data_IF_305495424289
#
_entry.id   IF_305495424289
#
_cell.length_a   1.000
_cell.length_b   1.000
_cell.length_c   1.000
_cell.angle_alpha   90.00
_cell.angle_beta   90.00
_cell.angle_gamma   90.00
#
_symmetry.space_group_name_H-M   'P 1'
#
loop_
_entity.id
_entity.type
_entity.pdbx_description
1 polymer ?
#
# COMPACT_ATOMS: atom_id res chain seq x y z
N UNK A 1 24.67 -16.80 10.76
CA UNK A 1 24.63 -16.16 9.97
C UNK A 1 24.34 -16.17 8.96
N UNK A 2 24.40 -16.98 7.94
CA UNK A 2 24.00 -17.37 6.48
C UNK A 2 22.65 -17.56 6.25
N UNK A 3 22.67 -19.03 7.30
CA UNK A 3 21.04 -19.42 7.09
C UNK A 3 20.08 -18.65 7.82
N UNK A 4 20.58 -17.29 8.62
CA UNK A 4 19.13 -16.44 8.90
C UNK A 4 19.26 -15.71 8.00
N UNK A 5 19.92 -14.88 7.03
CA UNK A 5 20.31 -14.16 5.70
C UNK A 5 19.46 -14.81 4.88
N UNK A 6 19.59 -15.84 4.66
CA UNK A 6 18.95 -17.21 3.65
C UNK A 6 17.42 -16.95 3.77
N UNK A 7 16.78 -17.77 5.12
CA UNK A 7 15.44 -17.67 5.57
C UNK A 7 14.85 -16.33 6.12
N UNK A 8 15.76 -14.98 5.81
CA UNK A 8 14.90 -14.04 6.04
C UNK A 8 14.48 -13.49 4.41
N UNK A 9 15.56 -13.11 3.41
CA UNK A 9 15.29 -13.17 2.16
C UNK A 9 14.13 -14.15 1.56
N UNK A 10 14.12 -15.22 2.29
CA UNK A 10 13.00 -16.76 1.40
C UNK A 10 11.09 -16.04 2.09
N UNK A 11 11.41 -15.67 3.24
CA UNK A 11 10.10 -14.98 4.11
C UNK A 11 9.73 -13.66 2.88
N UNK A 12 10.70 -12.28 2.85
CA UNK A 12 10.95 -11.46 2.20
C UNK A 12 10.03 -11.67 0.78
N UNK A 13 10.40 -12.66 -0.03
CA UNK A 13 10.02 -12.75 -1.31
C UNK A 13 8.62 -13.38 -1.31
N UNK A 14 8.35 -14.43 -0.60
CA UNK A 14 7.11 -14.98 0.00
C UNK A 14 6.03 -13.68 0.14
N UNK A 15 6.24 -12.90 1.12
CA UNK A 15 5.45 -11.40 1.93
C UNK A 15 5.30 -10.96 0.43
N UNK A 16 6.35 -10.44 -0.61
CA UNK A 16 5.77 -9.96 -1.48
C UNK A 16 5.52 -9.98 -2.29
N UNK A 17 5.58 -11.43 -2.44
CA UNK A 17 4.83 -11.92 -3.96
C UNK A 17 3.25 -12.52 -3.57
N UNK A 18 3.35 -12.70 -2.37
CA UNK A 18 1.61 -12.89 -1.71
C UNK A 18 1.02 -11.69 -1.75
N UNK A 19 1.70 -10.31 -1.53
CA UNK A 19 0.72 -8.80 -1.39
C UNK A 19 0.71 -8.61 -2.41
N UNK A 20 1.71 -8.65 -3.65
CA UNK A 20 1.65 -8.17 -4.85
C UNK A 20 1.63 -9.05 -6.29
N UNK A 21 1.62 -10.23 -6.17
CA UNK A 21 1.96 -11.28 -7.13
C UNK A 21 0.28 -11.80 -7.43
N UNK A 22 -0.81 -11.22 -7.13
CA UNK A 22 -2.10 -11.91 -7.14
C UNK A 22 -3.14 -10.81 -6.90
N UNK A 23 -4.16 -10.77 -7.26
CA UNK A 23 -5.47 -10.18 -7.13
C UNK A 23 -6.03 -9.84 -5.97
N UNK A 24 -6.58 -8.66 -5.47
CA UNK A 24 -7.27 -8.69 -4.25
C UNK A 24 -8.57 -8.67 -4.50
N UNK A 25 -8.98 -8.95 -3.38
CA UNK A 25 -10.43 -9.75 -3.72
C UNK A 25 -11.20 -8.32 -2.68
N UNK A 26 -11.88 -7.33 -3.47
CA UNK A 26 -12.62 -6.60 -1.97
C UNK A 26 -13.99 -7.37 -1.58
N UNK A 27 -14.04 -7.27 -0.24
CA UNK A 27 -15.49 -8.25 0.17
C UNK A 27 -16.24 -6.77 0.79
N UNK A 28 -17.51 -6.80 0.40
CA UNK A 28 -18.73 -5.56 0.88
C UNK A 28 -18.65 -6.36 2.51
N UNK A 29 -19.00 -5.11 3.08
CA UNK A 29 -18.92 -5.19 4.64
C UNK A 29 -19.72 -4.46 5.04
N UNK A 30 -20.64 -4.61 6.28
CA UNK A 30 -21.18 -3.92 6.91
C UNK A 30 -20.50 -3.44 8.30
N UNK A 31 -20.22 -1.97 8.51
CA UNK A 31 -19.29 -1.38 9.81
C UNK A 31 -19.73 -2.54 11.72
N UNK A 32 -20.62 -3.02 11.34
CA UNK A 32 -21.17 -3.75 12.83
C UNK A 32 -20.22 -4.97 12.89
N UNK A 33 -19.82 -5.50 11.69
CA UNK A 33 -18.96 -6.17 11.88
C UNK A 33 -17.22 -6.20 12.66
N UNK A 34 -17.22 -4.89 12.51
CA UNK A 34 -15.81 -4.14 13.23
C UNK A 34 -15.79 -3.53 14.12
N UNK A 35 -16.88 -3.82 15.12
CA UNK A 35 -16.79 -3.03 16.88
C UNK A 35 -15.57 -2.73 17.17
N UNK A 36 -14.54 -3.40 16.83
CA UNK A 36 -13.31 -3.04 17.39
C UNK A 36 -12.38 -1.76 16.84
N UNK A 37 -13.00 -1.18 16.01
CA UNK A 37 -12.52 0.15 15.27
C UNK A 37 -13.11 0.86 15.81
N UNK A 38 -12.66 2.07 15.63
CA UNK A 38 -13.22 3.86 15.94
C UNK A 38 -14.53 4.35 14.40
N UNK A 39 -16.26 3.68 15.12
CA UNK A 39 -16.65 3.50 14.25
C UNK A 39 -17.46 5.01 13.82
N UNK A 40 -17.34 5.99 15.00
CA UNK A 40 -17.52 7.22 15.03
C UNK A 40 -16.40 7.86 14.25
N UNK A 41 -15.52 7.76 14.35
CA UNK A 41 -14.47 8.18 13.58
C UNK A 41 -14.87 7.44 11.74
N UNK A 42 -15.60 7.17 11.59
CA UNK A 42 -15.54 6.85 10.24
C UNK A 42 -16.91 7.89 9.74
N UNK A 43 -17.73 7.45 10.89
CA UNK A 43 -18.90 8.50 10.35
C UNK A 43 -18.43 10.21 10.12
N UNK A 44 -18.03 10.25 11.55
CA UNK A 44 -17.06 11.38 11.44
C UNK A 44 -16.37 12.07 10.11
N UNK A 45 -15.38 10.95 9.56
CA UNK A 45 -14.65 11.19 7.62
C UNK A 45 -15.71 11.16 6.81
N UNK A 46 -16.93 10.53 7.04
CA UNK A 46 -18.34 10.32 6.21
C UNK A 46 -18.52 11.80 5.98
N UNK A 47 -19.77 12.41 7.28
CA UNK A 47 -20.06 13.25 7.32
C UNK A 47 -19.04 14.56 6.78
N UNK A 48 -17.79 14.80 7.25
CA UNK A 48 -17.05 16.09 6.62
C UNK A 48 -16.84 16.10 5.23
N UNK A 49 -17.09 14.61 4.53
CA UNK A 49 -17.02 14.56 3.15
C UNK A 49 -18.15 15.21 2.74
N UNK A 50 -19.30 14.24 2.99
CA UNK A 50 -20.51 14.69 2.50
C UNK A 50 -21.02 16.14 2.36
N UNK A 51 -20.30 17.07 3.35
CA UNK A 51 -20.19 18.69 3.78
C UNK A 51 -19.31 19.21 2.76
N UNK A 52 -18.69 18.18 1.60
CA UNK A 52 -17.94 18.69 0.38
C UNK A 52 -18.24 18.33 -0.70
N UNK A 53 -19.48 17.70 -0.84
CA UNK A 53 -20.45 17.08 -1.99
C UNK A 53 -19.67 15.98 -1.80
N UNK A 54 -19.05 14.81 -1.43
CA UNK A 54 -18.64 13.81 -1.92
C UNK A 54 -19.54 12.79 -1.04
N UNK A 55 -19.72 11.58 -2.27
CA UNK A 55 -21.20 11.17 -1.65
C UNK A 55 -19.98 9.65 -1.43
N UNK A 56 -20.60 8.77 -0.38
CA UNK A 56 -20.75 7.33 -0.34
C UNK A 56 -20.59 6.23 -1.21
N UNK A 57 -19.49 5.57 -1.50
CA UNK A 57 -19.92 4.57 -2.57
C UNK A 57 -19.96 2.83 -1.88
N UNK A 58 -19.14 2.70 -0.77
CA UNK A 58 -18.50 1.25 -0.59
C UNK A 58 -18.12 1.23 0.65
N UNK A 59 -18.62 0.28 1.96
CA UNK A 59 -17.58 -0.23 2.56
C UNK A 59 -17.37 -1.70 2.36
N UNK A 60 -15.85 -2.16 1.98
CA UNK A 60 -15.25 -2.90 1.45
C UNK A 60 -13.73 -3.77 2.59
N UNK A 61 -13.28 -4.61 2.48
CA UNK A 61 -12.40 -5.42 3.33
C UNK A 61 -11.75 -6.09 2.31
N UNK A 62 -10.49 -6.00 2.63
CA UNK A 62 -9.39 -6.66 1.57
C UNK A 62 -8.95 -8.24 1.86
N UNK A 63 -9.62 -9.14 1.08
CA UNK A 63 -9.55 -10.60 1.98
C UNK A 63 -7.81 -11.04 2.43
N UNK A 64 -7.26 -10.99 1.04
CA UNK A 64 -5.76 -10.96 1.36
C UNK A 64 -5.20 -10.40 2.75
N UNK A 65 -5.68 -9.06 2.95
CA UNK A 65 -4.87 -8.21 4.29
C UNK A 65 -5.46 -9.11 5.23
N UNK A 66 -6.86 -8.78 5.05
CA UNK A 66 -7.82 -9.05 6.50
C UNK A 66 -7.29 -10.95 6.95
N UNK A 67 -7.87 -11.95 6.12
CA UNK A 67 -7.21 -12.95 6.51
C UNK A 67 -5.59 -13.72 6.19
N UNK A 68 -4.97 -12.91 6.09
CA UNK A 68 -2.80 -13.13 5.84
C UNK A 68 -3.00 -13.90 7.56
N UNK A 69 -3.02 -14.83 7.44
CA UNK A 69 -2.18 -16.07 8.70
C UNK A 69 -1.03 -14.91 9.36
N UNK A 70 -0.19 -14.34 8.51
CA UNK A 70 0.94 -13.48 9.11
C UNK A 70 0.99 -12.05 9.55
N UNK A 71 -0.35 -11.55 9.27
CA UNK A 71 -0.49 -9.86 9.25
C UNK A 71 -0.59 -9.80 11.42
N UNK A 72 -0.08 -8.96 11.22
CA UNK A 72 -0.19 -8.16 12.61
C UNK A 72 -1.31 -7.18 13.08
N UNK A 73 -2.26 -6.97 11.86
CA UNK A 73 -3.19 -5.84 12.27
C UNK A 73 -4.27 -6.88 12.34
N UNK A 74 -5.65 -6.00 12.89
CA UNK A 74 -6.67 -6.32 13.12
C UNK A 74 -7.21 -6.75 11.48
N UNK A 75 -8.03 -7.16 11.77
CA UNK A 75 -9.16 -6.61 10.62
C UNK A 75 -9.58 -5.64 10.31
N UNK A 76 -9.75 -4.89 9.19
CA UNK A 76 -10.06 -3.44 8.99
C UNK A 76 -10.97 -3.51 7.30
N UNK A 77 -11.51 -2.60 7.27
CA UNK A 77 -12.52 -1.77 6.33
C UNK A 77 -11.64 -0.66 5.80
N UNK A 78 -12.56 -0.63 4.60
CA UNK A 78 -12.19 1.06 3.44
C UNK A 78 -13.20 1.54 3.60
N UNK A 79 -13.63 2.78 3.87
CA UNK A 79 -14.64 3.38 3.78
C UNK A 79 -14.65 4.11 2.31
N UNK A 80 -14.94 4.03 1.15
CA UNK A 80 -14.86 4.63 -0.04
C UNK A 80 -15.65 6.28 -0.25
N UNK A 81 -15.45 7.08 -0.26
CA UNK A 81 -16.16 7.86 -1.05
C UNK A 81 -15.67 8.38 -2.47
N UNK A 82 -16.71 9.33 -3.14
CA UNK A 82 -15.96 10.03 -4.59
C UNK A 82 -17.03 11.78 -4.27
N UNK A 83 -15.56 12.23 -4.71
CA UNK A 83 -16.48 13.93 -5.11
C UNK A 83 -16.98 14.31 -6.02
N UNK A 84 -18.28 15.25 -6.09
CA UNK A 84 -19.33 15.64 -6.52
C UNK A 84 -18.94 14.93 -8.11
N UNK A 85 -18.22 15.35 -8.98
CA UNK A 85 -17.84 15.27 -9.86
C UNK A 85 -17.81 13.64 -10.93
N UNK A 86 -16.94 12.70 -9.47
CA UNK A 86 -16.09 11.84 -9.94
C UNK A 86 -14.90 11.74 -9.83
N UNK A 87 -14.12 13.08 -9.75
CA UNK A 87 -13.06 12.93 -10.05
C UNK A 87 -12.24 12.75 -9.43
N UNK A 88 -12.19 12.29 -8.07
CA UNK A 88 -11.34 12.13 -6.67
C UNK A 88 -11.98 10.85 -5.94
N UNK A 89 -11.17 9.90 -5.65
CA UNK A 89 -11.59 8.75 -4.67
C UNK A 89 -11.07 9.11 -3.68
N UNK A 90 -11.83 8.95 -2.13
CA UNK A 90 -11.46 9.40 -0.59
C UNK A 90 -11.40 7.78 0.05
N UNK A 91 -10.53 7.23 0.41
CA UNK A 91 -10.84 5.99 1.27
C UNK A 91 -10.43 6.32 2.54
N UNK A 92 -11.05 5.62 3.59
CA UNK A 92 -10.95 5.97 4.65
C UNK A 92 -10.39 4.63 5.61
N UNK A 93 -9.78 4.21 6.57
CA UNK A 93 -9.55 2.87 7.04
C UNK A 93 -8.57 3.05 8.62
N UNK A 94 -8.54 1.98 9.47
CA UNK A 94 -7.62 1.78 10.07
C UNK A 94 -6.79 1.15 10.08
N UNK A 95 -5.46 1.18 10.91
CA UNK A 95 -4.61 0.54 11.15
C UNK A 95 -4.26 0.16 12.44
N UNK A 96 -5.50 -1.09 13.08
CA UNK A 96 -5.32 -1.33 13.81
C UNK A 96 -4.26 -2.61 14.25
N UNK A 97 -3.15 -2.67 15.66
CA UNK A 97 -2.62 -3.94 15.26
C UNK A 97 -3.42 -4.94 16.47
N UNK A 98 -3.41 -6.00 16.07
CA UNK A 98 -3.53 -7.62 17.61
C UNK A 98 -2.88 -7.52 18.11
N UNK A 99 -3.32 -7.09 19.55
CA UNK A 99 -2.75 -7.28 20.41
C UNK A 99 -2.47 -8.54 21.45
N UNK A 100 -2.71 -9.45 20.97
CA UNK A 100 -2.68 -10.79 21.12
C UNK A 100 -1.40 -11.49 20.47
N UNK A 101 -1.43 -11.24 19.18
CA UNK A 101 -0.02 -11.63 18.54
C UNK A 101 0.78 -10.47 18.82
N UNK A 102 0.29 -9.23 19.11
CA UNK A 102 2.32 -8.28 19.73
C UNK A 102 2.14 -8.81 21.04
N UNK A 103 1.52 -9.44 21.87
CA UNK A 103 1.99 -10.00 23.42
C UNK A 103 2.66 -11.02 23.35
N UNK A 104 2.46 -12.39 21.86
CA UNK A 104 3.29 -13.13 22.26
C UNK A 104 4.03 -13.51 21.41
N UNK A 105 4.61 -12.45 20.40
CA UNK A 105 5.67 -11.97 19.76
C UNK A 105 6.88 -11.27 21.01
N UNK A 106 6.10 -10.42 21.53
CA UNK A 106 7.02 -9.93 22.76
C UNK A 106 7.77 -10.41 24.25
N UNK A 107 6.61 -12.16 24.42
CA UNK A 107 6.54 -13.26 25.11
C UNK A 107 8.16 -13.78 24.23
N UNK A 108 8.27 -14.06 23.34
CA UNK A 108 8.91 -14.99 22.85
C UNK A 108 10.40 -13.65 22.41
N UNK A 109 10.04 -12.63 21.95
CA UNK A 109 11.26 -12.10 22.44
C UNK A 109 11.86 -11.85 23.83
N UNK A 110 11.23 -11.89 24.83
CA UNK A 110 12.09 -11.62 26.38
C UNK A 110 12.48 -12.75 26.23
N UNK A 111 11.72 -14.22 26.09
CA UNK A 111 13.09 -15.30 26.04
C UNK A 111 13.83 -15.36 25.47
N UNK A 112 14.23 -14.54 24.29
CA UNK A 112 15.35 -14.59 23.41
C UNK A 112 16.25 -13.62 23.60
N UNK A 113 16.00 -13.00 24.12
CA UNK A 113 17.40 -12.35 24.65
C UNK A 113 17.15 -10.50 24.36
N UNK A 114 16.57 -10.43 23.58
CA UNK A 114 15.94 -9.01 23.15
C UNK A 114 15.06 -7.73 23.40
N UNK A 115 15.72 -7.57 25.29
CA UNK A 115 15.06 -7.15 26.36
C UNK A 115 14.89 -5.45 25.82
N UNK A 116 15.39 -4.81 24.96
CA UNK A 116 15.93 -3.18 25.40
C UNK A 116 14.89 -2.86 23.94
N UNK A 117 14.88 -3.15 22.98
CA UNK A 117 14.14 -3.51 21.36
C UNK A 117 13.03 -3.81 21.61
N UNK A 118 12.60 -5.25 21.78
CA UNK A 118 10.91 -5.42 21.67
C UNK A 118 10.16 -4.63 22.70
N UNK A 119 10.52 -3.71 23.80
CA UNK A 119 9.88 -2.98 24.40
C UNK A 119 9.33 -1.76 24.06
N UNK A 120 10.19 -1.19 22.76
CA UNK A 120 10.36 0.04 22.61
C UNK A 120 9.61 0.07 21.22
N UNK A 121 9.41 -1.03 20.11
CA UNK A 121 9.16 -1.44 19.05
C UNK A 121 7.45 -1.62 19.43
N UNK A 122 7.05 -2.06 20.24
CA UNK A 122 6.01 -2.89 21.13
C UNK A 122 4.88 -1.32 21.08
N UNK A 123 5.26 -0.62 22.20
CA UNK A 123 4.77 0.88 22.48
C UNK A 123 4.81 1.62 21.28
N UNK A 124 5.65 1.94 20.17
CA UNK A 124 5.33 2.33 19.26
C UNK A 124 4.32 1.98 18.23
N UNK A 125 3.94 0.53 18.21
CA UNK A 125 2.93 -0.37 17.67
C UNK A 125 1.85 -0.30 18.15
N UNK A 126 1.17 0.33 19.65
CA UNK A 126 0.00 0.24 20.13
C UNK A 126 -0.94 0.95 19.79
N UNK A 127 -0.74 2.02 18.90
CA UNK A 127 -1.78 3.23 18.71
C UNK A 127 -2.24 2.80 17.52
N UNK A 128 -3.28 2.70 17.18
CA UNK A 128 -4.18 2.50 16.30
C UNK A 128 -3.80 3.86 15.20
N UNK A 129 -4.21 4.32 14.35
CA UNK A 129 -3.46 4.82 12.80
C UNK A 129 -3.98 5.03 12.23
N UNK A 130 -5.06 6.21 12.09
CA UNK A 130 -5.94 6.47 11.05
C UNK A 130 -5.61 6.96 9.75
N UNK A 131 -5.84 6.22 8.83
CA UNK A 131 -5.42 6.54 7.43
C UNK A 131 -6.30 7.09 6.43
N UNK A 132 -5.71 8.09 5.28
CA UNK A 132 -6.92 8.67 4.70
C UNK A 132 -5.99 8.67 3.50
N UNK A 133 -6.33 8.35 2.01
CA UNK A 133 -5.94 8.29 1.03
C UNK A 133 -6.93 9.16 0.00
N UNK A 134 -6.55 10.15 -0.87
CA UNK A 134 -6.85 10.61 -2.18
C UNK A 134 -6.78 10.56 -3.62
N UNK A 135 -7.23 9.57 -4.30
CA UNK A 135 -6.78 8.60 -5.57
C UNK A 135 -7.64 9.10 -6.57
N UNK A 136 -6.78 9.85 -7.82
CA UNK A 136 -7.35 10.38 -8.97
C UNK A 136 -6.77 9.74 -10.05
N UNK A 137 -7.18 9.07 -11.04
CA UNK A 137 -6.73 8.11 -12.16
C UNK A 137 -6.92 9.34 -13.31
N UNK A 138 -5.96 9.30 -14.05
CA UNK A 138 -5.95 10.25 -15.29
C UNK A 138 -6.12 9.54 -16.96
N UNK A 139 -6.67 9.96 -17.77
CA UNK A 139 -7.32 9.51 -18.76
C UNK A 139 -5.83 8.92 -19.78
N UNK A 140 -4.82 8.60 -19.35
CA UNK A 140 -3.51 8.25 -19.39
C UNK A 140 -2.97 7.14 -18.88
N UNK A 141 -3.68 6.72 -17.60
CA UNK A 141 -3.32 5.49 -17.19
C UNK A 141 -2.26 6.12 -15.48
N UNK A 142 -2.87 6.88 -15.85
CA UNK A 142 -1.40 7.79 -14.44
C UNK A 142 -1.85 8.00 -13.20
N UNK A 143 -1.68 7.55 -11.64
CA UNK A 143 -2.65 7.99 -10.86
C UNK A 143 -1.76 9.12 -9.88
N UNK A 144 -2.71 10.44 -9.01
CA UNK A 144 -2.19 11.00 -8.44
C UNK A 144 -2.84 10.09 -6.97
N UNK A 145 -2.10 10.10 -5.93
CA UNK A 145 -2.31 9.40 -5.01
C UNK A 145 -1.79 10.37 -3.50
N UNK A 146 -2.34 10.89 -3.08
CA UNK A 146 -1.88 11.68 -1.39
C UNK A 146 -2.65 11.07 -0.46
N UNK A 147 -1.92 10.63 0.46
CA UNK A 147 -1.97 9.83 1.86
C UNK A 147 -1.18 10.41 2.81
N UNK A 148 -1.92 10.31 4.64
CA UNK A 148 -1.44 10.07 5.81
C UNK A 148 -0.95 8.51 5.95
N UNK A 149 -0.97 7.52 5.14
CA UNK A 149 -0.59 6.24 4.99
C UNK A 149 1.38 6.45 5.43
N UNK A 150 1.88 7.04 6.16
CA UNK A 150 3.66 7.03 6.15
C UNK A 150 3.86 5.37 6.02
N UNK A 151 3.94 4.23 6.50
CA UNK A 151 4.42 3.23 6.08
C UNK A 151 4.69 3.10 4.66
N UNK A 152 3.44 3.58 4.15
CA UNK A 152 3.22 2.94 2.54
C UNK A 152 4.53 3.72 1.70
N UNK A 153 5.15 4.73 2.38
CA UNK A 153 6.17 5.46 1.75
C UNK A 153 7.83 4.97 1.84
N UNK A 154 7.76 3.62 2.69
CA UNK A 154 8.81 2.91 2.51
C UNK A 154 8.78 1.67 1.51
N UNK A 155 7.96 1.67 0.53
CA UNK A 155 7.96 0.80 -0.62
C UNK A 155 7.68 1.62 -1.50
N UNK A 156 8.50 1.34 -2.87
CA UNK A 156 8.51 2.44 -4.14
C UNK A 156 6.99 2.37 -4.80
N UNK A 157 6.97 3.17 -5.77
CA UNK A 157 5.71 2.65 -6.42
C UNK A 157 6.29 3.01 -7.87
N UNK A 158 5.24 1.78 -9.04
CA UNK A 158 5.73 2.40 -10.47
C UNK A 158 5.47 3.66 -10.41
N UNK A 159 6.52 5.03 -11.95
CA UNK A 159 6.80 6.04 -11.83
C UNK A 159 5.18 6.34 -12.64
N UNK A 160 4.03 5.39 -13.04
CA UNK A 160 3.07 6.18 -13.09
C UNK A 160 2.00 6.35 -12.29
N UNK A 161 2.55 6.25 -11.00
CA UNK A 161 1.76 6.56 -9.96
C UNK A 161 2.64 7.30 -9.01
N UNK A 162 2.09 8.30 -9.61
CA UNK A 162 2.69 9.72 -8.33
C UNK A 162 2.20 10.06 -7.17
N UNK A 163 2.76 9.48 -6.22
CA UNK A 163 2.76 9.49 -4.51
C UNK A 163 3.00 10.56 -3.88
N UNK A 164 2.20 11.24 -2.83
CA UNK A 164 2.86 11.56 -1.88
C UNK A 164 2.20 11.13 -0.40
N UNK A 165 3.41 10.90 0.19
CA UNK A 165 2.91 10.61 1.91
C UNK A 165 3.01 11.53 3.15
N UNK A 166 2.19 11.63 3.91
CA UNK A 166 2.12 12.52 5.14
C UNK A 166 2.80 11.86 6.57
N UNK A 167 3.02 12.42 7.44
CA UNK A 167 2.72 11.87 8.47
C UNK A 167 1.25 11.05 9.05
N UNK A 168 1.05 10.05 10.19
CA UNK A 168 0.01 9.80 10.29
C UNK A 168 -0.75 10.52 11.23
N UNK A 169 -0.61 11.50 11.72
CA UNK A 169 -1.10 12.66 12.46
C UNK A 169 -1.76 13.67 11.29
N UNK A 170 -1.22 13.77 9.92
CA UNK A 170 -1.39 14.86 9.07
C UNK A 170 -3.22 14.92 9.42
N UNK A 171 -3.70 15.86 9.17
CA UNK A 171 -5.28 16.14 9.46
C UNK A 171 -5.96 15.97 8.04
N UNK A 172 -7.17 15.06 7.90
CA UNK A 172 -7.65 14.47 6.87
C UNK A 172 -8.17 15.49 5.63
N UNK A 173 -8.28 16.97 6.58
CA UNK A 173 -8.21 18.26 5.55
C UNK A 173 -6.94 18.24 4.90
N UNK A 174 -6.28 18.60 5.91
CA UNK A 174 -4.54 19.39 5.07
C UNK A 174 -4.27 18.19 3.68
N UNK A 175 -4.40 16.47 4.38
CA UNK A 175 -3.99 15.64 2.61
C UNK A 175 -5.16 15.70 1.72
N UNK A 176 -6.51 16.56 1.31
CA UNK A 176 -7.25 16.41 0.99
C UNK A 176 -6.55 17.96 0.14
N UNK A 177 -6.36 18.83 0.82
CA UNK A 177 -6.33 19.85 -0.03
C UNK A 177 -5.13 20.18 -0.27
N UNK A 178 -4.17 19.20 -0.14
CA UNK A 178 -2.89 19.03 -0.57
C UNK A 178 -3.00 18.19 -1.76
N UNK A 179 -3.91 17.18 -2.25
CA UNK A 179 -4.28 16.18 -3.43
C UNK A 179 -4.99 17.42 -4.85
N UNK A 180 -5.69 18.47 -4.03
CA UNK A 180 -6.42 18.90 -5.01
C UNK A 180 -5.90 20.30 -5.93
N UNK A 181 -4.55 20.47 -4.50
CA UNK A 181 -3.16 20.99 -5.16
C UNK A 181 -2.53 20.51 -6.27
N UNK A 182 -2.56 19.22 -6.14
CA UNK A 182 -1.48 18.21 -7.06
C UNK A 182 -2.12 18.16 -8.10
N UNK A 183 -4.06 18.09 -7.97
CA UNK A 183 -4.42 17.57 -9.23
C UNK A 183 -4.55 18.71 -10.21
N UNK A 184 -4.69 19.96 -9.60
CA UNK A 184 -4.52 21.12 -10.20
C UNK A 184 -3.66 21.68 -11.16
N UNK A 185 -2.49 21.53 -10.81
CA UNK A 185 -0.82 21.64 -11.20
C UNK A 185 -0.79 20.55 -12.27
N UNK A 186 -1.37 19.94 -12.12
CA UNK A 186 -1.42 18.50 -12.85
C UNK A 186 -1.74 18.80 -14.17
N UNK A 187 -3.11 18.81 -14.18
CA UNK A 187 -4.42 19.49 -15.49
C UNK A 187 -3.70 21.06 -15.54
N UNK A 188 -3.09 21.61 -14.95
CA UNK A 188 -2.91 23.02 -15.43
C UNK A 188 -1.33 23.12 -16.43
N UNK A 189 -0.46 21.89 -16.21
CA UNK A 189 0.73 21.72 -16.99
C UNK A 189 0.53 20.21 -18.05
N UNK A 190 -0.92 19.83 -18.09
CA UNK A 190 -1.20 18.87 -19.27
C UNK A 190 -3.03 19.26 -19.66
N UNK A 191 -3.11 20.77 -20.53
CA UNK A 191 -4.85 20.81 -20.91
C UNK A 191 -5.19 19.73 -21.32
N UNK A 192 -4.50 18.69 -21.96
CA UNK A 192 -5.32 17.96 -23.06
C UNK A 192 -5.51 16.72 -21.71
N UNK A 193 -4.94 16.07 -20.74
CA UNK A 193 -4.93 15.64 -20.04
C UNK A 193 -6.60 15.31 -19.27
N UNK A 194 -7.14 14.50 -19.16
CA UNK A 194 -8.65 14.05 -18.62
C UNK A 194 -8.38 13.47 -17.32
N UNK A 195 -9.78 13.47 -16.23
CA UNK A 195 -9.97 12.63 -15.62
C UNK A 195 -10.48 11.71 -15.80
N UNK A 196 -10.44 10.50 -15.17
CA UNK A 196 -11.12 8.93 -15.48
C UNK A 196 -12.54 9.81 -14.55
N UNK A 197 -13.41 9.71 -14.45
CA UNK A 197 -14.68 9.91 -13.54
C UNK A 197 -15.31 8.83 -13.15
N UNK A 198 -15.34 8.64 -11.92
CA UNK A 198 -15.88 7.75 -11.07
C UNK A 198 -17.71 7.65 -10.91
N UNK A 199 -18.69 7.54 -11.59
CA UNK A 199 -19.77 7.05 -10.95
C UNK A 199 -20.40 6.01 -10.55
N UNK A 200 -19.57 4.74 -10.20
CA UNK A 200 -20.23 3.98 -9.52
C UNK A 200 -19.17 2.91 -8.43
N UNK A 201 -19.78 1.81 -7.94
CA UNK A 201 -18.89 1.19 -6.78
C UNK A 201 -17.15 0.28 -7.60
N UNK A 202 -18.73 -0.15 -8.72
CA UNK A 202 -17.97 -0.77 -10.03
C UNK A 202 -16.61 -0.39 -10.49
N UNK A 203 -16.84 0.85 -10.72
CA UNK A 203 -15.91 1.61 -11.43
C UNK A 203 -14.85 2.21 -10.61
N UNK A 204 -14.92 2.06 -9.34
CA UNK A 204 -14.14 2.49 -8.10
C UNK A 204 -13.04 1.06 -8.29
N UNK A 205 -13.99 -0.02 -8.38
CA UNK A 205 -13.20 -1.07 -8.06
C UNK A 205 -11.83 -1.82 -9.62
N UNK A 206 -12.81 -1.30 -10.50
CA UNK A 206 -12.11 -1.13 -11.69
C UNK A 206 -10.58 0.03 -11.92
N UNK A 207 -10.73 0.76 -11.22
CA UNK A 207 -9.82 1.38 -10.98
C UNK A 207 -8.75 1.22 -9.65
N UNK A 208 -8.85 0.33 -8.71
CA UNK A 208 -8.33 -0.14 -7.71
C UNK A 208 -7.52 -1.76 -8.66
N UNK A 209 -8.08 -1.94 -9.23
CA UNK A 209 -7.39 -3.33 -10.14
C UNK A 209 -6.62 -2.87 -11.22
N UNK A 210 -6.84 -1.73 -11.76
CA UNK A 210 -5.89 -1.22 -13.06
C UNK A 210 -4.64 -0.49 -12.08
N UNK A 211 -4.73 0.16 -10.47
CA UNK A 211 -3.69 0.31 -10.29
C UNK A 211 -3.12 -0.24 -9.60
N UNK A 212 -3.49 -1.72 -9.14
CA UNK A 212 -3.26 -2.92 -8.37
C UNK A 212 -2.12 -3.77 -9.28
N UNK A 213 -2.64 -3.66 -10.89
CA UNK A 213 -2.01 -4.36 -11.88
C UNK A 213 -0.65 -3.44 -12.12
N UNK A 214 -0.35 -2.40 -12.46
CA UNK A 214 0.87 -1.54 -12.29
C UNK A 214 1.48 -1.45 -11.08
N UNK A 215 1.16 -1.87 -9.76
CA UNK A 215 2.09 -1.86 -8.70
C UNK A 215 2.71 -3.29 -8.75
N UNK A 216 1.92 -4.12 -9.24
CA UNK A 216 2.33 -5.37 -9.23
C UNK A 216 3.53 -5.87 -10.40
N UNK A 217 3.01 -5.39 -11.51
CA UNK A 217 4.24 -5.46 -12.62
C UNK A 217 5.22 -4.26 -12.46
N UNK A 218 5.19 -3.59 -11.58
CA UNK A 218 6.10 -2.80 -10.71
C UNK A 218 7.15 -3.78 -9.87
N UNK A 219 6.51 -4.24 -8.91
CA UNK A 219 6.86 -4.88 -8.27
C UNK A 219 7.70 -6.24 -8.57
N UNK A 220 7.46 -6.97 -9.96
CA UNK A 220 7.90 -8.30 -10.46
C UNK A 220 9.11 -7.50 -11.27
N UNK A 221 9.14 -6.38 -11.95
CA UNK A 221 10.46 -6.16 -12.69
C UNK A 221 11.74 -5.15 -11.78
N UNK A 222 11.21 -5.06 -10.23
CA UNK A 222 12.32 -4.88 -8.96
C UNK A 222 12.79 -6.02 -8.70
N UNK A 223 12.50 -7.02 -9.07
CA UNK A 223 12.80 -8.31 -8.36
C UNK A 223 11.87 -8.66 -7.16
N UNK A 224 10.82 -8.05 -6.76
CA UNK A 224 9.93 -7.79 -5.83
C UNK A 224 10.61 -6.84 -4.66
N UNK A 225 11.55 -6.51 -4.16
CA UNK A 225 11.97 -5.45 -3.53
C UNK A 225 13.85 -4.79 -3.94
N UNK A 226 13.39 -3.24 -3.73
CA UNK A 226 14.82 -3.03 -3.33
C UNK A 226 15.68 -2.82 -2.65
N UNK A 227 17.16 -3.06 -2.90
CA UNK A 227 18.32 -2.63 -2.13
C UNK A 227 17.81 -1.55 -0.94
N UNK A 228 17.24 -0.37 -1.21
CA UNK A 228 16.61 1.33 -0.30
C UNK A 228 15.60 0.92 0.10
N UNK A 229 14.56 -0.06 -0.58
CA UNK A 229 13.24 -0.63 0.67
C UNK A 229 14.03 -1.37 1.68
N UNK A 230 14.84 -2.19 1.76
CA UNK A 230 15.59 -2.99 3.12
C UNK A 230 16.10 -1.92 3.72
N UNK A 231 16.95 -1.49 3.15
CA UNK A 231 17.51 -0.50 4.16
C UNK A 231 16.53 0.65 4.80
N UNK A 232 15.59 1.00 3.93
CA UNK A 232 14.81 1.85 4.63
C UNK A 232 13.50 1.53 5.93
N UNK A 233 13.66 -0.05 5.30
CA UNK A 233 12.62 -0.87 6.69
C UNK A 233 13.49 -1.02 8.34
N UNK A 234 14.65 -0.57 8.08
CA UNK A 234 15.40 -0.26 9.29
C UNK A 234 16.36 -1.40 10.08
N UNK A 235 17.02 -1.94 8.49
CA UNK A 235 17.50 -3.35 9.24
C UNK A 235 18.92 -1.91 8.76
N UNK A 236 20.16 -2.80 9.75
CA UNK A 236 21.63 -2.75 9.68
C UNK A 236 22.17 -2.60 7.73
N UNK A 237 22.12 -1.69 7.62
CA UNK A 237 22.61 -1.75 6.40
C UNK A 237 23.81 -2.82 5.56
N UNK A 238 24.71 -3.32 6.38
CA UNK A 238 25.46 -4.63 5.28
C UNK A 238 24.61 -5.90 5.61
N UNK A 239 23.59 -6.04 6.61
CA UNK A 239 22.43 -6.94 6.76
C UNK A 239 21.31 -6.51 5.50
N UNK A 240 20.87 -5.97 5.06
CA UNK A 240 20.16 -5.43 4.26
C UNK A 240 20.81 -5.54 2.95
N UNK A 241 21.87 -5.17 2.77
CA UNK A 241 22.90 -5.38 1.28
C UNK A 241 22.92 -7.16 1.25
N UNK A 242 23.60 -8.21 2.15
CA UNK A 242 23.33 -9.12 2.18
C UNK A 242 22.08 -10.13 1.98
N UNK A 243 20.77 -9.60 2.48
CA UNK A 243 19.72 -9.71 2.34
C UNK A 243 18.90 -9.78 0.61
N UNK A 244 19.49 -8.20 0.46
CA UNK A 244 19.92 -8.01 -1.28
C UNK A 244 19.77 -9.33 -2.16
N UNK A 245 21.17 -9.29 -2.02
CA UNK A 245 22.45 -10.22 -2.82
C UNK A 245 21.49 -11.63 -3.03
N UNK A 246 20.89 -12.26 -1.35
CA UNK A 246 20.44 -13.55 -1.00
C UNK A 246 19.08 -13.94 -2.02
N UNK A 247 18.42 -12.31 -2.06
CA UNK A 247 17.02 -12.19 -2.59
C UNK A 247 17.17 -12.66 -3.98
N UNK A 248 18.22 -11.55 -4.62
CA UNK A 248 18.68 -12.17 -5.89
C UNK A 248 19.37 -13.12 -6.51
N UNK A 249 20.23 -13.98 -5.54
CA UNK A 249 20.35 -15.10 -6.40
C UNK A 249 19.15 -16.50 -6.16
N UNK A 250 18.44 -16.50 -4.80
CA UNK A 250 16.78 -17.16 -4.78
C UNK A 250 16.23 -16.87 -5.96
N UNK A 251 15.68 -15.50 -6.64
CA UNK A 251 15.60 -15.88 -7.82
C UNK A 251 15.99 -15.97 -8.63
N UNK A 252 17.97 -16.06 -9.36
CA UNK A 252 17.83 -16.76 -10.44
C UNK A 252 18.43 -15.16 -11.23
N UNK A 253 18.42 -14.25 -10.57
CA UNK A 253 18.92 -12.71 -11.23
C UNK A 253 20.44 -12.83 -10.93
N UNK A 254 20.95 -12.89 -12.20
CA UNK A 254 22.78 -12.98 -12.56
C UNK A 254 22.63 -11.33 -13.04
N UNK A 255 24.08 -11.26 -12.49
CA UNK A 255 24.68 -9.89 -12.39
C UNK A 255 24.62 -9.17 -14.08
N UNK A 256 23.73 -9.68 -14.99
CA UNK A 256 23.42 -9.05 -16.00
C UNK A 256 22.14 -8.36 -16.37
N UNK A 257 22.57 -7.20 -16.11
CA UNK A 257 21.38 -6.32 -16.07
C UNK A 257 19.57 -6.27 -17.25
N UNK A 258 18.55 -5.19 -17.11
CA UNK A 258 17.96 -5.61 -18.15
C UNK A 258 18.57 -4.74 -19.15
N UNK A 259 18.84 -5.62 -19.97
CA UNK A 259 19.22 -5.20 -21.60
C UNK A 259 19.38 -5.77 -22.63
N UNK A 260 19.02 -6.88 -22.47
CA UNK A 260 19.69 -8.32 -23.85
C UNK A 260 18.69 -9.41 -23.76
N UNK A 261 17.62 -9.22 -24.34
CA UNK A 261 16.44 -9.85 -25.19
C UNK A 261 16.61 -9.13 -26.15
N UNK A 262 17.28 -9.85 -27.33
CA UNK A 262 16.89 -9.19 -28.66
C UNK A 262 15.37 -9.20 -28.86
N UNK A 263 14.85 -8.45 -29.89
CA UNK A 263 13.29 -8.59 -30.27
C UNK A 263 13.49 -9.92 -30.97
N UNK A 264 11.81 -10.61 -30.48
CA UNK A 264 12.04 -11.62 -31.47
C UNK A 264 12.12 -11.35 -32.67
N UNK A 265 12.58 -12.14 -33.70
CA UNK A 265 12.73 -11.81 -35.42
C UNK A 265 11.52 -12.48 -35.86
N UNK A 266 10.46 -11.47 -36.33
CA UNK A 266 9.32 -12.28 -36.72
C UNK A 266 10.08 -13.14 -38.38
N UNK A 267 9.58 -14.37 -38.05
CA UNK A 267 10.13 -15.26 -39.32
C UNK A 267 9.32 -14.77 -40.18
N UNK A 268 9.09 -13.91 -40.69
CA UNK A 268 8.77 -13.61 -42.52
C UNK A 268 9.26 -15.13 -43.05
N UNK A 269 8.03 -15.77 -43.26
CA UNK A 269 8.30 -17.28 -44.39
C UNK A 269 7.23 -17.44 -45.36
N UNK A 270 7.32 -16.97 -46.48
CA UNK A 270 6.70 -17.06 -47.40
C UNK A 270 5.23 -16.11 -47.48
#
# INVERSE_FOLDING_TARGET
>A
MNESIRQAAQRIIASMQSMYGGEFTYLPVDEVQFRHLDLRAYREFQARHEAKAFRHLCDVEIAEVSHSPTTILARTYIRSMVSAHGAVAADYYQVRPRMDRLWRMLLRGLGNGRWIDAPRFFLRTLKTRHCVGYTTELGNGHFIVTSNAQAASKIGSPPTIDNEFHPYGTLTQVVMDRHMVRLRSRLEAEPQLRVRMLGSAEELEAQRRRMKQQKDAYRASVDWVSKEELANMGSDPRVAAAIYEEVRRQLGVTAEGPGSRPPAQETLSA
#
